data_IF_781126661457
#
_entry.id   IF_781126661457
#
_cell.length_a   1.000
_cell.length_b   1.000
_cell.length_c   1.000
_cell.angle_alpha   90.00
_cell.angle_beta   90.00
_cell.angle_gamma   90.00
#
_symmetry.space_group_name_H-M   'P 1'
#
loop_
_entity.id
_entity.type
_entity.pdbx_description
1 polymer ?
#
# COMPACT_ATOMS: atom_id res chain seq x y z
N UNK A 1 8.87 5.19 -14.27
CA UNK A 1 7.37 5.03 -12.73
C UNK A 1 7.28 6.24 -12.05
N UNK A 2 5.66 6.83 -12.36
CA UNK A 2 5.42 7.45 -11.46
C UNK A 2 5.05 7.35 -10.16
N UNK A 3 5.54 7.82 -9.10
CA UNK A 3 5.51 7.28 -7.54
C UNK A 3 4.34 8.58 -7.40
N UNK A 4 3.27 8.57 -6.62
CA UNK A 4 2.34 9.63 -6.34
C UNK A 4 2.60 9.16 -4.54
N UNK A 5 3.62 9.76 -3.73
CA UNK A 5 4.26 9.67 -2.91
C UNK A 5 3.14 10.80 -1.95
N UNK A 6 2.40 10.08 -0.52
CA UNK A 6 1.85 11.06 -0.01
C UNK A 6 2.97 11.70 1.15
N UNK A 7 3.05 12.86 1.58
CA UNK A 7 4.48 13.62 1.85
C UNK A 7 4.51 13.05 3.58
N UNK A 8 3.48 12.66 4.03
CA UNK A 8 3.74 11.85 5.52
C UNK A 8 3.64 10.57 5.25
N UNK A 9 4.65 9.66 3.84
CA UNK A 9 4.12 8.32 3.78
C UNK A 9 5.79 7.77 4.14
N UNK A 10 5.78 7.08 5.46
CA UNK A 10 6.63 6.53 6.02
C UNK A 10 7.47 5.36 5.58
N UNK A 11 6.93 4.38 4.93
CA UNK A 11 6.73 3.18 4.37
C UNK A 11 7.01 3.44 2.25
N UNK A 12 7.97 4.56 1.88
CA UNK A 12 7.35 4.39 1.09
C UNK A 12 8.38 3.12 0.06
N UNK A 13 8.13 3.29 -1.60
CA UNK A 13 8.75 2.16 -1.97
C UNK A 13 10.26 1.86 -1.93
N UNK A 14 10.89 2.92 -2.19
CA UNK A 14 12.39 3.04 -1.65
C UNK A 14 12.40 2.01 -0.29
N UNK A 15 11.78 2.16 1.09
CA UNK A 15 12.31 1.80 2.45
C UNK A 15 11.38 0.39 1.72
N UNK A 16 10.79 0.23 1.44
CA UNK A 16 9.78 -1.58 1.35
C UNK A 16 10.85 -1.99 0.29
N UNK A 17 11.79 -1.49 -0.59
CA UNK A 17 12.69 -2.67 -1.06
C UNK A 17 13.71 -2.60 -0.32
N UNK A 18 14.51 -1.73 0.35
CA UNK A 18 15.47 -1.61 1.47
C UNK A 18 15.13 -2.69 2.60
N UNK A 19 13.70 -3.16 3.17
CA UNK A 19 13.05 -4.04 3.72
C UNK A 19 13.38 -5.41 3.30
N UNK A 20 13.10 -5.29 1.89
CA UNK A 20 12.99 -6.72 1.65
C UNK A 20 14.18 -7.02 0.83
N UNK A 21 15.22 -6.59 0.78
CA UNK A 21 16.72 -6.80 0.66
C UNK A 21 17.68 -6.79 1.27
N UNK A 22 17.32 -6.27 3.05
CA UNK A 22 17.91 -6.21 3.86
C UNK A 22 17.91 -7.77 4.91
N UNK A 23 19.38 -8.70 5.28
CA UNK A 23 19.17 -9.48 5.67
C UNK A 23 18.97 -9.02 7.25
N UNK A 24 19.10 -7.81 7.58
CA UNK A 24 18.87 -7.85 9.06
C UNK A 24 18.04 -8.18 10.14
N UNK A 25 17.74 -8.46 11.48
CA UNK A 25 16.92 -8.85 12.03
C UNK A 25 15.67 -8.15 12.18
N UNK A 26 14.00 -8.38 12.24
CA UNK A 26 13.23 -7.57 12.04
C UNK A 26 13.39 -6.30 12.60
N UNK A 27 13.40 -7.09 14.41
CA UNK A 27 13.74 -5.60 15.68
C UNK A 27 14.61 -4.37 15.24
N UNK A 28 16.05 -4.92 14.52
CA UNK A 28 16.69 -3.65 13.94
C UNK A 28 16.34 -2.36 12.96
N UNK A 29 15.49 -3.29 11.67
CA UNK A 29 14.85 -2.25 11.03
C UNK A 29 13.76 -2.19 11.49
N UNK A 30 12.87 -2.16 12.44
CA UNK A 30 11.88 -1.42 12.70
C UNK A 30 12.41 -0.06 13.76
N UNK A 31 13.40 -0.56 14.63
CA UNK A 31 14.21 0.65 15.32
C UNK A 31 14.93 1.75 14.41
N UNK A 32 15.32 1.17 13.19
CA UNK A 32 16.18 2.58 12.32
C UNK A 32 14.87 3.33 11.14
N UNK A 33 13.66 2.16 10.97
CA UNK A 33 13.16 2.95 9.96
C UNK A 33 11.83 3.27 10.83
N UNK A 34 11.66 3.71 12.12
CA UNK A 34 10.41 4.06 12.91
C UNK A 34 9.64 3.35 12.93
N UNK A 35 8.90 2.34 12.62
CA UNK A 35 8.11 1.54 12.10
C UNK A 35 7.98 0.28 13.06
N UNK A 36 6.66 -0.67 13.19
CA UNK A 36 6.00 -1.60 13.88
C UNK A 36 6.97 -2.73 13.23
N UNK A 37 7.35 -3.73 13.95
CA UNK A 37 7.99 -4.88 13.77
C UNK A 37 7.23 -5.67 12.67
N UNK A 38 5.84 -5.72 13.01
CA UNK A 38 4.62 -6.08 11.83
C UNK A 38 4.96 -5.60 10.46
N UNK A 39 5.02 -4.40 10.60
CA UNK A 39 5.02 -3.44 9.24
C UNK A 39 6.37 -4.19 8.53
N UNK A 40 7.32 -4.25 9.32
CA UNK A 40 8.95 -4.86 8.67
C UNK A 40 8.05 -6.65 8.07
N UNK A 41 7.72 -7.61 8.92
CA UNK A 41 7.27 -8.55 8.81
C UNK A 41 6.57 -8.38 7.36
N UNK A 42 5.59 -7.80 7.24
CA UNK A 42 4.93 -7.98 6.20
C UNK A 42 5.54 -7.32 4.96
N UNK A 43 6.15 -6.37 4.79
CA UNK A 43 7.16 -6.10 3.70
C UNK A 43 8.47 -6.74 3.36
N UNK A 44 8.82 -7.62 4.01
CA UNK A 44 9.72 -9.06 3.63
C UNK A 44 9.13 -9.84 3.29
N UNK A 45 7.76 -9.98 3.60
CA UNK A 45 7.32 -11.47 2.75
C UNK A 45 6.52 -11.49 1.27
N UNK A 46 6.19 -10.06 1.27
CA UNK A 46 5.83 -9.57 -0.12
C UNK A 46 6.88 -9.51 -1.15
N UNK A 47 6.14 -9.59 -2.43
CA UNK A 47 6.44 -10.10 -3.81
C UNK A 47 7.19 -8.65 -4.44
N UNK A 48 5.96 -7.58 -4.18
CA UNK A 48 5.99 -6.44 -4.56
C UNK A 48 6.30 -5.49 -3.94
N UNK A 49 6.70 -4.42 -4.31
CA UNK A 49 6.95 -2.80 -3.54
C UNK A 49 6.09 -2.12 -3.96
N UNK A 50 5.75 -2.12 -4.89
CA UNK A 50 4.78 -0.96 -5.63
C UNK A 50 3.56 -1.14 -5.26
N UNK A 51 2.80 0.16 -5.07
CA UNK A 51 1.16 0.09 -4.72
C UNK A 51 0.20 -0.68 -5.58
N UNK A 52 -0.61 -1.50 -5.31
CA UNK A 52 -1.06 -1.66 -6.61
C UNK A 52 -2.05 -1.01 -6.62
N UNK A 53 -2.99 -1.14 -7.91
CA UNK A 53 -4.32 -0.26 -8.36
C UNK A 53 -5.18 -0.17 -7.60
N UNK A 54 -5.95 1.06 -6.42
CA UNK A 54 -6.40 1.26 -5.61
C UNK A 54 -8.26 0.87 -6.22
N UNK A 55 -8.24 1.07 -7.87
CA UNK A 55 -9.19 1.49 -8.48
C UNK A 55 -9.94 0.13 -8.47
N UNK A 56 -11.54 0.08 -8.10
CA UNK A 56 -11.94 -1.11 -8.20
C UNK A 56 -12.41 -2.10 -9.74
N UNK A 57 -11.73 -2.97 -10.05
CA UNK A 57 -12.23 -4.04 -11.38
C UNK A 57 -13.40 -3.31 -11.60
N UNK A 58 -14.41 -3.17 -11.64
CA UNK A 58 -16.02 -2.83 -11.65
C UNK A 58 -16.18 -1.71 -10.83
N UNK A 59 -16.70 -0.27 -12.06
CA UNK A 59 -17.04 0.43 -10.99
C UNK A 59 -18.64 0.41 -10.87
N UNK A 60 -19.31 0.39 -9.95
CA UNK A 60 -20.64 0.50 -9.86
C UNK A 60 -20.98 2.05 -10.15
N UNK A 61 -21.02 2.44 -11.58
CA UNK A 61 -21.26 3.99 -11.79
C UNK A 61 -22.61 4.27 -12.43
N UNK A 62 -23.13 3.08 -12.49
CA UNK A 62 -24.58 3.53 -13.37
C UNK A 62 -26.10 2.89 -11.79
N UNK A 63 -26.72 4.08 -11.48
CA UNK A 63 -27.66 3.45 -10.90
C UNK A 63 -28.87 2.56 -11.97
N UNK A 64 -28.98 1.28 -11.82
CA UNK A 64 -30.39 0.99 -13.04
C UNK A 64 -31.38 2.43 -13.33
N UNK A 65 -32.33 2.60 -14.31
CA UNK A 65 -33.51 3.46 -14.55
C UNK A 65 -34.51 3.53 -13.50
N UNK A 66 -34.51 1.67 -12.75
CA UNK A 66 -35.54 2.44 -11.47
C UNK A 66 -34.62 2.60 -10.29
N UNK A 67 -33.56 2.37 -9.88
CA UNK A 67 -32.90 2.93 -9.16
C UNK A 67 -32.61 4.69 -9.45
N UNK A 68 -32.54 5.20 -10.33
CA UNK A 68 -32.54 6.47 -10.87
C UNK A 68 -33.83 7.14 -10.68
N UNK A 69 -35.22 6.45 -10.73
CA UNK A 69 -36.63 7.01 -10.58
C UNK A 69 -36.63 7.13 -8.95
N UNK A 70 -35.99 5.93 -8.03
CA UNK A 70 -36.38 6.21 -6.32
C UNK A 70 -35.33 7.30 -5.74
N UNK A 71 -34.22 8.17 -6.35
CA UNK A 71 -33.05 9.09 -5.67
C UNK A 71 -34.18 10.28 -6.27
N UNK A 72 -34.96 10.71 -7.40
CA UNK A 72 -35.02 11.55 -7.87
C UNK A 72 -37.16 11.83 -7.09
#
# INVERSE_FOLDING_TARGET
MMVRLHKNATTTPATRRYIQSSNLPVRRLARELGVSEDTIRRWKKRTDVEDRPHTAHRLQTNLTPFQEAVVV
#
